data_IF_828902061723
#
_entry.id   IF_828902061723
#
_cell.length_a   1.000
_cell.length_b   1.000
_cell.length_c   1.000
_cell.angle_alpha   90.00
_cell.angle_beta   90.00
_cell.angle_gamma   90.00
#
_symmetry.space_group_name_H-M   'P 1'
#
loop_
_entity.id
_entity.type
_entity.pdbx_description
1 polymer ?
#
# COMPACT_ATOMS: atom_id res chain seq x y z
N UNK A 1 -8.10 -5.93 6.39
CA UNK A 1 -8.04 -5.09 5.43
C UNK A 1 -6.82 -5.07 4.28
N UNK A 2 -6.81 -5.12 3.14
CA UNK A 2 -6.22 -5.65 2.36
C UNK A 2 -6.03 -4.31 1.30
N UNK A 3 -4.89 -3.79 0.79
CA UNK A 3 -4.63 -2.86 -0.19
C UNK A 3 -5.88 -2.95 -1.29
N UNK A 4 -6.03 -3.81 -1.70
CA UNK A 4 -6.93 -3.60 -3.05
C UNK A 4 -8.42 -3.11 -2.05
N UNK A 5 -8.67 -3.92 -0.96
CA UNK A 5 -9.94 -3.29 -0.14
C UNK A 5 -9.66 -1.77 0.11
N UNK A 6 -9.01 -1.15 0.30
CA UNK A 6 -8.71 0.09 0.64
C UNK A 6 -8.82 1.00 -0.72
N UNK A 7 -8.41 0.73 -1.53
CA UNK A 7 -8.71 0.96 -3.33
C UNK A 7 -10.23 1.22 -3.71
N UNK A 8 -10.78 -0.23 -3.35
CA UNK A 8 -11.74 -0.26 -3.85
C UNK A 8 -12.79 0.45 -3.22
N UNK A 9 -12.63 1.01 -1.49
CA UNK A 9 -13.53 1.81 -0.64
C UNK A 9 -12.97 3.11 -1.31
N UNK A 10 -12.07 3.80 -1.92
CA UNK A 10 -11.61 5.23 -2.28
C UNK A 10 -12.19 5.15 -3.73
N UNK A 11 -12.03 3.84 -4.60
CA UNK A 11 -12.99 3.80 -5.67
C UNK A 11 -14.28 4.40 -5.55
N UNK A 12 -14.72 3.29 -5.02
CA UNK A 12 -16.41 3.40 -4.72
C UNK A 12 -16.60 4.86 -4.07
N UNK A 13 -16.13 5.63 -3.26
CA UNK A 13 -16.21 6.66 -2.34
C UNK A 13 -16.32 8.08 -3.69
N UNK A 14 -15.30 7.80 -4.65
CA UNK A 14 -15.19 8.48 -6.00
C UNK A 14 -15.78 8.49 -6.54
N UNK A 15 -16.48 7.62 -6.63
CA UNK A 15 -17.70 7.17 -7.94
C UNK A 15 -17.22 7.03 -9.24
N UNK A 16 -15.77 6.15 -9.29
CA UNK A 16 -14.91 5.23 -9.97
C UNK A 16 -15.14 4.16 -10.49
N UNK A 17 -15.84 3.45 -11.64
CA UNK A 17 -15.68 1.90 -11.45
C UNK A 17 -15.06 1.51 -11.84
N UNK A 18 -14.36 -0.05 -10.78
CA UNK A 18 -13.29 -0.57 -10.91
C UNK A 18 -12.67 -1.24 -12.19
N UNK A 19 -11.89 -0.90 -12.84
CA UNK A 19 -12.02 -2.20 -14.01
C UNK A 19 -11.98 -4.12 -13.32
N UNK A 20 -12.67 -4.73 -14.12
CA UNK A 20 -12.43 -5.62 -13.70
C UNK A 20 -11.84 -6.93 -14.37
N UNK A 21 -10.47 -7.12 -13.25
CA UNK A 21 -9.20 -7.86 -13.60
C UNK A 21 -8.62 -8.22 -12.38
N UNK A 22 -8.74 -9.54 -12.97
CA UNK A 22 -8.29 -10.80 -11.62
C UNK A 22 -6.64 -10.42 -11.15
N UNK A 23 -6.53 -10.49 -9.52
CA UNK A 23 -5.44 -10.32 -8.39
C UNK A 23 -4.39 -9.76 -9.86
N UNK A 24 -4.03 -8.11 -9.77
CA UNK A 24 -2.89 -7.90 -10.26
C UNK A 24 -1.75 -8.14 -9.11
N UNK A 25 -0.41 -8.60 -10.35
CA UNK A 25 0.79 -8.26 -9.64
C UNK A 25 1.03 -7.14 -9.17
N UNK A 26 2.11 -7.07 -7.83
CA UNK A 26 1.91 -6.42 -7.02
C UNK A 26 2.69 -5.33 -7.58
N UNK A 27 1.95 -3.95 -8.31
CA UNK A 27 2.25 -3.04 -9.04
C UNK A 27 3.26 -2.22 -8.55
N UNK A 28 4.80 -1.66 -8.84
CA UNK A 28 5.81 -1.09 -8.42
C UNK A 28 5.13 0.61 -7.30
N UNK A 29 5.71 0.45 -6.32
CA UNK A 29 5.07 1.68 -5.43
C UNK A 29 5.61 2.77 -6.26
N UNK A 30 6.37 3.28 -7.68
CA UNK A 30 6.26 4.19 -8.12
C UNK A 30 4.61 4.41 -8.84
N UNK A 31 4.05 3.36 -9.18
CA UNK A 31 3.04 3.62 -10.32
C UNK A 31 2.01 3.85 -9.08
N UNK A 32 1.88 3.33 -8.00
CA UNK A 32 0.63 3.18 -6.75
C UNK A 32 1.11 4.74 -6.29
N UNK A 33 2.26 5.63 -6.45
CA UNK A 33 2.19 6.49 -5.64
C UNK A 33 1.58 7.68 -6.62
N UNK A 34 2.24 7.24 -7.98
CA UNK A 34 1.82 8.26 -9.21
C UNK A 34 0.00 8.16 -9.58
N UNK A 35 -0.24 7.40 -9.13
CA UNK A 35 -2.09 6.60 -9.66
C UNK A 35 -2.35 7.37 -7.76
N UNK A 36 -2.35 7.50 -6.90
CA UNK A 36 -2.34 8.41 -5.50
C UNK A 36 -2.06 9.59 -5.89
N UNK A 37 -0.96 10.45 -6.52
CA UNK A 37 -1.39 11.54 -6.74
C UNK A 37 -2.07 12.07 -7.61
N UNK A 38 -2.56 11.40 -8.84
CA UNK A 38 -3.64 11.75 -9.77
C UNK A 38 -5.34 11.82 -9.42
N UNK A 39 -5.36 10.58 -8.36
CA UNK A 39 -6.53 10.87 -7.34
C UNK A 39 -6.48 11.74 -6.59
N UNK A 40 -5.40 12.26 -5.84
CA UNK A 40 -5.78 13.60 -4.89
C UNK A 40 -6.07 14.95 -5.79
N UNK A 41 -5.31 14.81 -7.19
CA UNK A 41 -5.57 16.14 -8.04
C UNK A 41 -6.70 15.94 -8.12
N UNK A 42 -7.41 14.90 -9.17
CA UNK A 42 -8.83 14.59 -9.37
C UNK A 42 -9.66 15.47 -8.53
N UNK A 43 -9.56 15.26 -6.73
CA UNK A 43 -10.47 15.10 -5.79
C UNK A 43 -10.24 16.62 -5.63
N UNK A 44 -8.93 17.46 -5.33
CA UNK A 44 -9.10 19.06 -5.11
C UNK A 44 -9.53 19.76 -6.78
N UNK A 45 -9.43 18.86 -8.06
CA UNK A 45 -9.72 19.77 -8.92
C UNK A 45 -11.52 20.21 -8.85
N UNK A 46 -11.96 18.77 -8.32
CA UNK A 46 -13.35 19.69 -8.03
C UNK A 46 -13.69 20.24 -6.61
N UNK A 47 -13.10 20.39 -6.07
CA UNK A 47 -13.28 21.54 -4.94
C UNK A 47 -12.52 22.99 -5.31
N UNK A 48 -12.20 22.79 -6.66
CA UNK A 48 -11.60 24.25 -6.79
C UNK A 48 -10.33 24.64 -7.09
N UNK A 49 -9.86 23.61 -6.34
CA UNK A 49 -8.40 23.56 -6.17
C UNK A 49 -7.33 23.25 -7.34
N UNK A 50 -6.31 23.46 -7.78
CA UNK A 50 -5.49 23.15 -9.42
C UNK A 50 -3.66 22.95 -8.28
N UNK A 51 -3.59 21.39 -8.12
CA UNK A 51 -2.22 21.31 -7.47
C UNK A 51 -1.28 21.26 -8.36
N UNK A 52 0.36 22.11 -8.20
CA UNK A 52 1.05 22.33 -9.03
C UNK A 52 1.93 20.97 -8.52
N UNK A 53 3.26 21.08 -10.01
CA UNK A 53 4.13 20.00 -10.18
C UNK A 53 4.31 19.67 -8.96
N UNK A 54 5.18 21.04 -7.94
CA UNK A 54 5.51 20.71 -6.67
C UNK A 54 4.98 19.63 -5.15
N UNK A 55 3.08 20.06 -5.53
CA UNK A 55 2.49 19.24 -4.59
C UNK A 55 2.33 18.21 -4.75
N UNK A 56 1.93 17.84 -6.36
CA UNK A 56 2.14 16.32 -6.97
C UNK A 56 3.33 15.36 -6.43
N UNK A 57 4.63 16.44 -6.51
CA UNK A 57 5.61 15.30 -6.37
C UNK A 57 6.01 15.18 -4.97
N UNK A 58 5.33 15.79 -4.12
CA UNK A 58 5.02 16.31 -2.73
C UNK A 58 4.39 14.66 -2.09
N UNK A 59 3.31 14.56 -2.89
CA UNK A 59 2.05 13.69 -2.54
C UNK A 59 2.88 12.20 -2.91
N UNK A 60 3.27 12.28 -3.74
CA UNK A 60 4.43 10.89 -4.85
C UNK A 60 5.17 11.03 -3.45
N UNK A 61 5.74 11.90 -2.54
CA UNK A 61 7.06 11.06 -2.18
C UNK A 61 6.47 10.51 -0.58
N UNK A 62 5.46 11.85 0.05
CA UNK A 62 4.57 10.83 1.22
C UNK A 62 4.14 9.43 0.89
N UNK A 63 3.03 9.26 -0.16
CA UNK A 63 2.74 7.67 -0.12
C UNK A 63 3.84 6.39 -0.59
N UNK A 64 5.25 7.29 -0.94
CA UNK A 64 6.35 6.47 -1.36
C UNK A 64 6.79 5.90 -0.10
N UNK A 65 7.17 6.92 1.06
CA UNK A 65 7.37 6.67 2.40
C UNK A 65 6.33 5.89 3.46
N UNK A 66 5.16 6.22 3.18
CA UNK A 66 3.80 5.32 4.02
C UNK A 66 4.25 3.44 3.16
N UNK A 67 4.28 3.55 2.07
CA UNK A 67 4.13 2.09 1.31
C UNK A 67 5.72 1.77 1.47
N UNK A 68 6.93 2.11 1.77
CA UNK A 68 8.53 1.98 2.20
C UNK A 68 8.06 1.20 4.09
N UNK A 69 7.73 2.05 4.90
CA UNK A 69 7.40 1.95 6.21
C UNK A 69 6.13 0.68 5.97
N UNK A 70 4.91 0.72 5.28
CA UNK A 70 4.42 -0.87 5.61
C UNK A 70 4.96 -2.02 5.25
N UNK A 71 5.88 -1.74 3.88
CA UNK A 71 6.74 -2.84 3.73
C UNK A 71 7.89 -3.65 4.72
N UNK A 72 8.46 -2.47 5.55
CA UNK A 72 9.32 -2.41 6.57
C UNK A 72 8.49 -3.23 8.00
N UNK A 73 7.69 -2.88 8.03
CA UNK A 73 6.65 -3.21 9.03
C UNK A 73 5.81 -4.91 8.86
N UNK A 74 5.52 -5.06 7.68
CA UNK A 74 4.97 -6.60 7.49
C UNK A 74 6.47 -7.16 7.08
N UNK A 75 7.45 -7.05 7.11
CA UNK A 75 9.02 -7.76 6.89
C UNK A 75 8.78 -7.77 8.50
N UNK A 76 8.83 -7.29 9.21
CA UNK A 76 9.16 -7.42 11.08
C UNK A 76 8.19 -8.09 11.58
N UNK A 77 7.06 -7.90 11.14
CA UNK A 77 5.97 -9.28 11.43
C UNK A 77 6.22 -10.73 10.75
N UNK A 78 6.86 -10.52 10.01
CA UNK A 78 7.64 -12.30 8.86
C UNK A 78 8.57 -12.81 9.86
N UNK A 79 9.46 -11.46 10.32
CA UNK A 79 10.36 -12.09 10.61
C UNK A 79 9.89 -12.66 12.25
N UNK A 80 9.27 -12.08 13.08
CA UNK A 80 8.83 -12.01 14.39
C UNK A 80 8.09 -13.96 14.57
N UNK A 81 7.88 -14.09 13.16
CA UNK A 81 6.91 -15.48 13.31
C UNK A 81 7.87 -16.31 12.93
N UNK A 82 9.36 -16.36 12.67
CA UNK A 82 10.18 -16.95 12.40
C UNK A 82 11.00 -17.16 13.71
N UNK A 83 11.00 -16.30 14.75
CA UNK A 83 11.99 -15.66 16.01
C UNK A 83 11.35 -16.75 16.48
N UNK A 84 12.34 -18.15 17.50
CA UNK A 84 12.50 -18.69 17.88
C UNK A 84 11.40 -19.64 18.59
N UNK A 85 11.51 -20.73 17.66
CA UNK A 85 10.41 -21.88 17.87
C UNK A 85 11.24 -22.78 18.88
N UNK A 86 11.29 -22.58 20.23
CA UNK A 86 12.17 -23.52 21.00
C UNK A 86 11.16 -24.91 20.83
N UNK A 87 11.98 -26.05 20.09
CA UNK A 87 11.43 -27.54 19.91
C UNK A 87 11.99 -28.30 21.29
N UNK A 88 11.23 -28.55 21.85
CA UNK A 88 11.42 -29.80 23.16
C UNK A 88 12.56 -30.39 22.37
N UNK A 89 13.72 -30.97 22.61
CA UNK A 89 14.17 -32.25 22.57
C UNK A 89 13.87 -33.41 22.50
N UNK A 90 13.47 -34.36 21.71
CA UNK A 90 13.26 -35.56 21.51
C UNK A 90 13.97 -36.41 22.36
N UNK A 91 13.75 -36.80 23.80
CA UNK A 91 14.10 -37.44 25.38
C UNK A 91 15.28 -39.02 24.41
N UNK A 92 16.93 -38.62 24.69
CA UNK A 92 17.90 -38.90 24.25
C UNK A 92 17.34 -40.75 24.74
N UNK A 93 17.15 -41.37 23.70
CA UNK A 93 16.99 -42.65 24.11
C UNK A 93 18.14 -43.67 24.53
N UNK A 94 18.05 -43.48 25.82
CA UNK A 94 19.23 -44.03 26.82
C UNK A 94 18.98 -45.99 26.39
#
# INVERSE_FOLDING_TARGET
MTEAEMLKMIRQIAGIRPPAGKQEATQPDSVIAENYARVVAEMMRRDGIELNGVDMRDIRTRVLELLAYRRRVQMYRESEKKTYQWKKPERLRR
#
